data_IF_431048127219
#
_entry.id   IF_431048127219
#
_cell.length_a   1.000
_cell.length_b   1.000
_cell.length_c   1.000
_cell.angle_alpha   90.00
_cell.angle_beta   90.00
_cell.angle_gamma   90.00
#
_symmetry.space_group_name_H-M   'P 1'
#
loop_
_entity.id
_entity.type
_entity.pdbx_description
1 polymer ?
#
# COMPACT_ATOMS: atom_id res chain seq x y z
N UNK A 1 -5.56 -19.90 23.05
CA UNK A 1 -6.18 -20.15 21.73
C UNK A 1 -5.77 -18.75 21.22
N UNK A 2 -5.92 -18.45 19.94
CA UNK A 2 -5.49 -17.05 19.46
C UNK A 2 -6.78 -16.92 18.79
N UNK A 3 -7.70 -15.79 18.94
CA UNK A 3 -8.74 -15.12 18.09
C UNK A 3 -8.25 -13.90 17.44
N UNK A 4 -9.03 -14.08 16.23
CA UNK A 4 -8.55 -12.66 15.52
C UNK A 4 -9.48 -11.34 16.61
N UNK A 5 -8.67 -10.44 16.33
CA UNK A 5 -8.82 -9.10 16.84
C UNK A 5 -9.56 -7.99 16.17
N UNK A 6 -9.48 -8.04 14.80
CA UNK A 6 -10.25 -7.03 13.93
C UNK A 6 -9.14 -6.85 13.28
N UNK A 7 -9.64 -5.62 12.10
CA UNK A 7 -8.96 -5.27 10.81
C UNK A 7 -7.89 -4.49 11.05
N UNK A 8 -6.61 -4.85 10.50
CA UNK A 8 -5.37 -3.58 10.90
C UNK A 8 -5.60 -2.30 10.06
N UNK A 9 -5.83 -2.86 8.64
CA UNK A 9 -5.88 -1.53 7.73
C UNK A 9 -6.21 -2.18 6.05
N UNK A 10 -6.29 -1.83 5.25
CA UNK A 10 -6.58 -2.11 3.49
C UNK A 10 -5.44 -1.33 3.05
N UNK A 11 -4.74 -1.85 2.00
CA UNK A 11 -3.32 -1.75 1.25
C UNK A 11 -4.08 -1.79 -0.42
N UNK A 12 -3.40 -1.01 -1.03
CA UNK A 12 -3.96 -0.45 -2.57
C UNK A 12 -2.18 -0.31 -2.82
N UNK A 13 -1.89 -0.73 -4.26
CA UNK A 13 -0.47 -0.49 -4.97
C UNK A 13 -1.43 0.39 -6.26
N UNK A 14 -0.59 1.42 -5.89
CA UNK A 14 -0.88 2.61 -7.04
C UNK A 14 -0.10 2.80 -8.04
N UNK A 15 0.22 3.20 -9.58
CA UNK A 15 0.85 3.94 -10.29
C UNK A 15 1.65 5.22 -10.27
N UNK A 16 0.47 5.96 -9.42
CA UNK A 16 1.48 7.25 -9.54
C UNK A 16 0.57 7.76 -7.84
N UNK A 17 1.45 8.46 -7.09
CA UNK A 17 1.57 8.45 -5.62
C UNK A 17 1.03 10.13 -5.60
N UNK A 18 1.30 11.03 -6.63
CA UNK A 18 0.97 12.24 -6.26
C UNK A 18 -0.63 11.84 -6.88
N UNK A 19 -0.50 11.69 -7.93
CA UNK A 19 -2.08 11.82 -8.55
C UNK A 19 -2.87 10.97 -7.44
N UNK A 20 -3.06 10.08 -6.73
CA UNK A 20 -3.59 9.35 -5.81
C UNK A 20 -3.86 9.95 -4.67
N UNK A 21 -2.59 10.74 -4.11
CA UNK A 21 -3.13 11.73 -2.98
C UNK A 21 -3.78 12.61 -3.75
N UNK A 22 -4.13 13.26 -4.67
CA UNK A 22 -4.89 14.21 -4.91
C UNK A 22 -6.47 13.53 -4.59
N UNK A 23 -6.43 12.22 -5.24
CA UNK A 23 -8.04 11.68 -5.25
C UNK A 23 -8.31 11.66 -3.69
N UNK A 24 -7.37 10.60 -3.24
CA UNK A 24 -8.36 9.90 -2.08
C UNK A 24 -7.84 11.03 -0.63
N UNK A 25 -6.89 12.07 -0.70
CA UNK A 25 -6.67 13.58 0.53
C UNK A 25 -7.35 14.73 -0.03
N UNK A 26 -7.40 14.89 -1.16
CA UNK A 26 -7.74 16.52 -1.99
C UNK A 26 -9.63 16.16 -1.69
N UNK A 27 -9.86 15.46 -3.12
CA UNK A 27 -10.98 15.13 -3.33
C UNK A 27 -12.12 14.24 -2.36
N UNK A 28 -11.28 12.96 -2.20
CA UNK A 28 -12.45 12.73 -0.76
C UNK A 28 -12.14 12.98 0.56
N UNK A 29 -11.32 13.93 0.62
CA UNK A 29 -10.84 14.39 2.33
C UNK A 29 -10.80 13.71 3.27
N UNK A 30 -9.64 12.64 3.00
CA UNK A 30 -9.16 11.58 4.01
C UNK A 30 -7.88 12.09 5.41
N UNK A 31 -7.33 11.79 5.55
CA UNK A 31 -6.69 12.60 6.26
C UNK A 31 -4.74 11.84 6.00
N UNK A 32 -3.87 12.48 5.34
CA UNK A 32 -2.46 11.52 5.10
C UNK A 32 -2.13 11.61 6.67
N UNK A 33 -1.75 10.40 7.32
CA UNK A 33 -0.67 10.47 8.34
C UNK A 33 0.56 10.22 7.99
N UNK A 34 1.00 9.57 7.08
CA UNK A 34 2.49 9.61 6.77
C UNK A 34 2.58 9.15 5.48
N UNK A 35 3.60 9.97 5.09
CA UNK A 35 4.13 9.15 3.56
C UNK A 35 5.76 9.45 4.03
N UNK A 36 6.27 8.11 2.92
CA UNK A 36 7.40 7.81 3.77
C UNK A 36 8.42 7.01 2.27
N UNK A 37 9.63 7.07 1.58
CA UNK A 37 10.00 6.66 1.24
C UNK A 37 10.76 5.01 1.69
N UNK A 38 10.70 3.96 1.26
CA UNK A 38 11.61 2.98 1.87
C UNK A 38 12.41 1.96 1.47
N UNK A 39 13.36 2.32 1.19
CA UNK A 39 14.67 1.76 0.86
C UNK A 39 15.26 0.80 1.88
N UNK A 40 15.64 -0.26 2.31
CA UNK A 40 16.11 -1.27 2.57
C UNK A 40 15.74 -3.01 2.52
N UNK A 41 16.99 -2.97 3.09
CA UNK A 41 17.01 -4.85 3.12
C UNK A 41 16.23 -5.43 3.37
N UNK A 42 15.10 -4.91 4.55
CA UNK A 42 13.75 -5.54 5.18
C UNK A 42 13.07 -5.74 4.39
N UNK A 43 12.59 -4.71 3.43
CA UNK A 43 11.51 -4.32 2.58
C UNK A 43 11.52 -5.46 1.09
N UNK A 44 12.89 -5.70 0.80
CA UNK A 44 13.08 -6.44 -0.09
C UNK A 44 12.33 -8.30 0.46
N UNK A 45 13.24 -8.25 1.85
CA UNK A 45 13.13 -9.57 2.53
C UNK A 45 10.79 -10.06 2.61
N UNK A 46 10.40 -8.73 2.60
CA UNK A 46 8.93 -8.78 3.29
C UNK A 46 8.29 -8.74 1.52
N UNK A 47 8.81 -8.36 0.93
CA UNK A 47 7.75 -7.93 -0.44
C UNK A 47 8.71 -9.03 -1.84
N UNK A 48 9.76 -9.51 -0.91
CA UNK A 48 10.48 -11.01 -1.91
C UNK A 48 10.84 -9.83 -3.34
N UNK A 49 11.14 -8.53 -3.95
CA UNK A 49 11.58 -8.23 -4.86
C UNK A 49 13.16 -7.81 -3.98
N UNK A 50 13.93 -7.74 -4.69
CA UNK A 50 15.56 -7.24 -4.35
C UNK A 50 15.69 -5.93 -4.52
N UNK A 51 16.27 -5.25 -3.90
CA UNK A 51 16.72 -4.10 -4.40
C UNK A 51 15.34 -2.89 -4.57
N UNK A 52 13.88 -3.17 -3.77
CA UNK A 52 12.46 -2.21 -4.36
C UNK A 52 12.72 -1.00 -3.62
N UNK A 53 12.53 -0.24 -4.45
CA UNK A 53 12.09 1.30 -4.13
C UNK A 53 10.73 1.12 -3.62
N UNK A 54 9.89 1.79 -2.75
CA UNK A 54 8.99 2.09 -2.67
C UNK A 54 8.40 3.05 -1.64
N UNK A 55 7.40 4.30 -2.27
CA UNK A 55 6.82 5.47 -1.50
C UNK A 55 5.52 4.70 -1.17
N UNK A 56 5.30 4.88 0.41
CA UNK A 56 4.24 4.26 1.37
C UNK A 56 3.62 5.41 2.15
N UNK A 57 2.24 5.63 1.84
CA UNK A 57 1.28 6.86 2.03
C UNK A 57 0.43 6.04 2.71
N UNK A 58 -0.11 6.21 4.35
CA UNK A 58 -1.33 5.77 5.13
C UNK A 58 -2.10 6.87 5.02
N UNK A 59 -3.84 6.75 5.21
CA UNK A 59 -4.37 7.57 4.96
C UNK A 59 -5.59 7.30 6.00
N UNK A 60 -6.09 8.29 6.36
CA UNK A 60 -7.21 7.92 7.42
C UNK A 60 -9.03 8.28 7.05
N UNK A 61 -9.70 6.87 6.96
CA UNK A 61 -11.16 7.35 7.17
C UNK A 61 -11.99 6.64 7.54
N UNK A 62 -12.52 7.18 8.50
CA UNK A 62 -14.15 6.68 9.30
C UNK A 62 -13.38 5.53 10.58
N UNK A 63 -11.69 5.44 10.92
CA UNK A 63 -11.60 4.87 11.81
C UNK A 63 -10.23 3.56 10.90
N UNK A 64 -10.52 3.45 9.59
CA UNK A 64 -9.76 2.77 8.99
C UNK A 64 -8.36 3.16 8.62
N UNK A 65 -7.48 2.61 8.72
CA UNK A 65 -6.46 3.06 7.89
C UNK A 65 -6.45 2.36 6.58
N UNK A 66 -6.11 3.39 5.43
CA UNK A 66 -6.12 2.76 3.71
C UNK A 66 -4.20 3.31 4.14
N UNK A 67 -3.63 1.98 2.93
CA UNK A 67 -2.50 2.36 2.98
C UNK A 67 -2.30 2.45 1.22
N UNK A 68 -1.45 3.20 0.86
CA UNK A 68 -1.18 3.30 -1.04
C UNK A 68 0.30 3.06 -0.89
N UNK A 69 0.86 2.06 -1.86
CA UNK A 69 2.26 1.68 -2.16
C UNK A 69 2.11 1.94 -3.64
N UNK A 70 2.95 3.13 -3.79
CA UNK A 70 3.88 2.94 -5.23
C UNK A 70 5.07 2.05 -4.82
N UNK A 71 5.48 1.29 -6.16
CA UNK A 71 6.70 1.09 -6.25
C UNK A 71 7.38 0.95 -7.39
N UNK A 72 8.64 1.05 -8.09
CA UNK A 72 9.30 1.36 -8.79
C UNK A 72 9.07 0.89 -10.41
N UNK A 73 8.74 1.08 -11.17
CA UNK A 73 8.30 0.14 -12.67
C UNK A 73 8.96 -0.94 -12.87
N UNK A 74 10.03 -1.73 -12.44
CA UNK A 74 10.54 -2.93 -12.69
C UNK A 74 10.14 -3.62 -11.46
N UNK A 75 9.57 -3.14 -10.04
CA UNK A 75 9.22 -3.71 -8.99
C UNK A 75 8.12 -4.81 -8.89
N UNK A 76 6.87 -4.41 -9.17
CA UNK A 76 5.77 -4.98 -8.91
C UNK A 76 4.49 -4.40 -10.01
N UNK A 77 4.57 -4.85 -10.98
CA UNK A 77 3.10 -5.15 -11.74
C UNK A 77 2.53 -6.10 -11.09
N UNK A 78 0.81 -5.72 -10.35
CA UNK A 78 0.35 -6.59 -9.47
C UNK A 78 -0.82 -7.23 -10.35
N UNK A 79 0.02 -8.42 -11.36
CA UNK A 79 -0.40 -9.34 -11.67
C UNK A 79 -1.23 -10.76 -11.04
N UNK A 80 -0.43 -10.93 -9.44
CA UNK A 80 -0.66 -11.72 -8.60
C UNK A 80 -1.86 -11.64 -7.86
N UNK A 81 -2.42 -10.61 -8.01
CA UNK A 81 -3.91 -10.16 -6.87
C UNK A 81 -5.19 -10.57 -7.57
N UNK A 82 -5.00 -10.66 -9.68
CA UNK A 82 -6.09 -10.98 -9.99
C UNK A 82 -6.25 -12.17 -10.66
N UNK A 83 -5.59 -13.69 -10.20
CA UNK A 83 -5.81 -14.74 -10.15
C UNK A 83 -7.06 -14.84 -9.65
N UNK A 84 -8.07 -15.65 -9.96
CA UNK A 84 -9.21 -16.11 -9.27
C UNK A 84 -8.52 -17.25 -8.36
N UNK A 85 -9.21 -16.84 -7.43
CA UNK A 85 -8.73 -18.66 -6.23
C UNK A 85 -9.65 -19.87 -6.85
N UNK A 86 -9.08 -20.22 -7.95
CA UNK A 86 -10.01 -21.74 -7.96
C UNK A 86 -10.40 -22.36 -7.01
N UNK A 87 -11.29 -22.25 -6.89
CA UNK A 87 -12.11 -23.10 -5.66
C UNK A 87 -12.22 -24.63 -6.59
#
# INVERSE_FOLDING_TARGET
>A
MAIVSGFNHASFTVSDMDRSLLFYRDLLGMSLEADRELQAPHISRITGFPGTRMRVANLRVAGLMLELIQSDPDGITLEFIQRPQAV
#
